data_IF_880754637652
#
_entry.id   IF_880754637652
#
_cell.length_a   1.000
_cell.length_b   1.000
_cell.length_c   1.000
_cell.angle_alpha   90.00
_cell.angle_beta   90.00
_cell.angle_gamma   90.00
#
_symmetry.space_group_name_H-M   'P 1'
#
loop_
_entity.id
_entity.type
_entity.pdbx_description
1 polymer ?
#
# COMPACT_ATOMS: atom_id res chain seq x y z
N UNK A 1 13.53 5.91 0.12
CA UNK A 1 12.66 7.39 -0.36
C UNK A 1 12.79 7.97 1.48
N UNK A 2 11.88 7.50 2.54
CA UNK A 2 12.29 7.84 3.42
C UNK A 2 13.39 7.77 4.09
N UNK A 3 14.23 6.39 4.22
CA UNK A 3 15.82 6.87 4.78
C UNK A 3 16.17 7.82 4.62
N UNK A 4 16.41 8.05 2.86
CA UNK A 4 17.21 9.58 3.21
C UNK A 4 16.71 10.82 3.44
N UNK A 5 15.07 10.92 3.38
CA UNK A 5 15.02 12.23 4.57
C UNK A 5 14.72 12.27 5.47
N UNK A 6 14.78 10.91 6.38
CA UNK A 6 15.00 10.85 7.61
C UNK A 6 16.73 10.65 8.23
N UNK A 7 17.51 10.83 7.22
CA UNK A 7 19.09 11.54 7.84
C UNK A 7 19.12 12.76 7.24
N UNK A 8 18.18 13.47 6.08
CA UNK A 8 18.68 14.70 6.06
C UNK A 8 17.75 15.74 7.29
N UNK A 9 16.93 15.25 7.76
CA UNK A 9 16.17 15.66 8.93
C UNK A 9 17.09 16.01 10.26
N UNK A 10 17.71 14.52 10.57
CA UNK A 10 18.20 14.93 11.46
C UNK A 10 19.66 15.29 11.69
N UNK A 11 20.47 15.61 10.24
CA UNK A 11 21.75 16.03 10.37
C UNK A 11 21.05 17.58 9.98
N UNK A 12 20.69 18.32 9.71
CA UNK A 12 20.22 19.74 9.92
C UNK A 12 19.25 19.89 11.14
N UNK A 13 18.52 19.21 11.88
CA UNK A 13 18.70 19.29 13.23
C UNK A 13 20.48 19.31 14.05
N UNK A 14 20.77 18.36 13.81
CA UNK A 14 22.19 18.59 14.44
C UNK A 14 23.28 19.68 14.05
N UNK A 15 22.72 19.94 12.64
CA UNK A 15 23.87 21.61 12.27
C UNK A 15 23.48 22.40 13.05
N UNK A 16 21.92 22.41 12.77
CA UNK A 16 21.50 23.96 14.19
C UNK A 16 21.71 23.81 15.40
N UNK A 17 22.19 22.72 16.23
CA UNK A 17 22.19 22.53 17.59
C UNK A 17 23.43 23.13 17.64
N UNK A 18 24.65 21.98 17.04
CA UNK A 18 26.08 22.95 16.90
C UNK A 18 26.21 24.36 16.74
N UNK A 19 25.37 24.75 15.52
CA UNK A 19 25.92 26.01 15.25
C UNK A 19 25.43 26.81 16.32
N UNK A 20 24.23 26.66 17.06
CA UNK A 20 23.51 27.64 17.72
C UNK A 20 24.93 27.37 19.43
N UNK A 21 25.08 26.48 19.79
CA UNK A 21 26.43 26.16 20.75
C UNK A 21 27.95 26.83 20.05
N UNK A 22 28.16 27.06 19.20
CA UNK A 22 29.77 27.55 18.62
C UNK A 22 29.27 28.87 19.24
N UNK A 23 28.40 29.73 18.45
CA UNK A 23 27.72 30.98 18.37
C UNK A 23 27.70 31.65 19.73
N UNK A 24 27.15 31.41 20.89
CA UNK A 24 27.03 31.07 22.09
C UNK A 24 28.63 31.20 23.03
N UNK A 25 29.86 30.02 22.33
CA UNK A 25 30.92 30.18 22.93
C UNK A 25 31.50 30.97 22.49
N UNK A 26 31.56 31.94 20.79
CA UNK A 26 32.17 32.47 20.31
C UNK A 26 31.99 34.10 21.31
N UNK A 27 30.65 34.00 21.77
CA UNK A 27 30.55 35.57 22.46
C UNK A 27 30.67 35.59 23.96
N UNK A 28 31.24 34.21 24.74
CA UNK A 28 31.55 34.12 26.11
C UNK A 28 30.27 33.76 27.15
N UNK A 29 28.60 33.82 26.08
CA UNK A 29 27.69 33.29 26.74
C UNK A 29 27.77 31.90 26.99
N UNK A 30 28.45 31.29 27.42
CA UNK A 30 28.66 29.99 27.54
C UNK A 30 27.52 29.18 28.70
N UNK A 31 27.25 30.14 29.21
CA UNK A 31 25.89 29.98 29.81
C UNK A 31 24.67 30.94 29.82
N UNK A 32 24.30 30.64 28.53
CA UNK A 32 23.37 31.07 27.39
C UNK A 32 21.91 30.32 27.94
N UNK A 33 20.72 31.24 28.59
CA UNK A 33 19.44 30.92 28.97
C UNK A 33 18.68 29.79 27.91
N UNK A 34 18.65 28.61 28.44
CA UNK A 34 17.96 27.34 27.45
C UNK A 34 16.91 27.73 26.59
N UNK A 35 15.76 29.53 26.95
CA UNK A 35 14.89 29.94 26.32
C UNK A 35 15.15 30.35 25.27
N UNK A 36 16.67 31.14 25.46
CA UNK A 36 16.89 31.72 24.29
C UNK A 36 17.80 30.51 23.31
N UNK A 37 18.53 30.20 23.59
CA UNK A 37 18.79 28.99 23.31
C UNK A 37 17.55 27.86 22.48
N UNK A 38 16.41 27.89 22.80
CA UNK A 38 15.11 26.80 22.06
C UNK A 38 14.77 27.65 20.42
N UNK A 39 14.45 29.14 21.36
CA UNK A 39 14.07 29.98 20.56
C UNK A 39 15.17 30.16 19.18
N UNK A 40 16.46 30.44 19.42
CA UNK A 40 17.23 30.76 17.92
C UNK A 40 16.82 28.94 17.28
N UNK A 41 17.39 27.74 17.68
CA UNK A 41 17.37 26.93 17.12
C UNK A 41 16.04 26.59 16.31
N UNK A 42 14.78 26.52 17.23
CA UNK A 42 13.33 26.84 16.54
C UNK A 42 13.25 27.66 15.12
N UNK A 43 13.87 28.96 15.79
CA UNK A 43 13.99 30.01 14.36
C UNK A 43 14.94 29.41 13.35
N UNK A 44 15.76 28.87 13.89
CA UNK A 44 17.02 28.13 12.44
C UNK A 44 16.56 27.41 11.83
N UNK A 45 15.13 26.17 12.54
CA UNK A 45 14.71 25.00 11.84
C UNK A 45 13.42 25.48 11.17
N UNK A 46 12.54 26.85 11.37
CA UNK A 46 11.14 26.99 10.98
C UNK A 46 11.09 26.40 9.32
N UNK A 47 12.14 26.76 8.88
CA UNK A 47 12.13 26.05 6.98
C UNK A 47 12.04 25.06 6.98
N UNK A 48 12.76 23.70 7.59
CA UNK A 48 12.50 22.34 8.05
C UNK A 48 11.71 21.65 8.56
N UNK A 49 11.11 22.48 10.01
CA UNK A 49 10.29 21.44 10.71
C UNK A 49 9.19 22.43 11.28
N UNK A 50 7.85 21.99 11.00
CA UNK A 50 7.01 22.66 12.05
C UNK A 50 7.13 21.93 13.65
N UNK A 51 7.02 23.13 14.13
CA UNK A 51 6.86 23.02 16.07
C UNK A 51 5.54 23.50 16.53
N UNK A 52 4.70 22.16 16.57
CA UNK A 52 3.69 22.82 17.57
C UNK A 52 3.80 23.72 18.87
N UNK A 53 3.36 25.26 18.77
CA UNK A 53 3.05 25.80 19.46
C UNK A 53 3.10 26.01 21.13
N UNK A 54 1.97 24.98 21.71
CA UNK A 54 1.89 24.29 22.44
C UNK A 54 3.03 23.73 23.30
N UNK A 55 3.68 22.70 22.60
CA UNK A 55 4.63 22.20 22.51
C UNK A 55 5.77 22.90 23.04
N UNK A 56 6.32 23.83 22.20
CA UNK A 56 7.08 25.15 23.04
C UNK A 56 7.16 25.88 23.91
N UNK A 57 5.51 25.93 24.04
CA UNK A 57 5.36 26.86 25.58
C UNK A 57 5.84 25.71 27.00
N UNK A 58 5.35 24.58 26.32
CA UNK A 58 5.54 23.31 27.50
C UNK A 58 7.53 23.39 27.71
N UNK A 59 8.71 23.13 26.74
CA UNK A 59 9.28 22.92 27.04
C UNK A 59 10.34 24.67 27.69
N UNK A 60 9.25 25.60 26.94
CA UNK A 60 9.71 26.98 27.93
C UNK A 60 9.93 27.14 29.49
N UNK A 61 8.89 26.08 30.36
CA UNK A 61 9.24 25.82 31.55
C UNK A 61 10.06 25.39 32.26
N UNK A 62 11.19 25.03 31.38
CA UNK A 62 12.57 23.89 31.94
C UNK A 62 13.57 25.45 32.40
N UNK A 63 13.24 25.90 32.94
CA UNK A 63 13.98 27.47 33.62
C UNK A 63 15.40 27.04 34.13
N UNK A 64 15.88 25.71 34.65
CA UNK A 64 16.50 25.24 35.32
C UNK A 64 17.99 24.78 34.84
N UNK A 65 17.80 23.91 33.38
CA UNK A 65 18.57 23.35 33.33
C UNK A 65 20.04 24.42 32.38
N UNK A 66 20.94 23.81 32.27
CA UNK A 66 21.98 24.59 31.33
C UNK A 66 21.72 24.59 29.74
N UNK A 67 21.86 25.49 29.09
CA UNK A 67 21.99 25.20 27.17
C UNK A 67 22.90 23.59 26.91
N UNK A 68 23.98 23.30 27.39
CA UNK A 68 24.86 22.67 26.68
C UNK A 68 24.47 21.03 27.34
N UNK A 69 23.95 21.20 28.43
CA UNK A 69 23.51 19.47 28.38
C UNK A 69 21.63 19.49 28.36
N UNK A 70 21.27 20.71 27.72
CA UNK A 70 20.52 20.14 26.83
C UNK A 70 20.23 19.78 25.62
N UNK A 71 21.62 20.73 24.97
CA UNK A 71 21.93 20.16 23.33
C UNK A 71 22.71 18.73 23.76
N UNK A 72 23.52 18.22 24.51
CA UNK A 72 23.89 17.39 24.94
C UNK A 72 23.03 16.25 24.44
N UNK A 73 21.87 16.71 25.59
CA UNK A 73 20.56 15.54 25.46
C UNK A 73 19.69 15.12 24.47
N UNK A 74 19.51 16.11 23.47
CA UNK A 74 18.82 16.95 22.51
C UNK A 74 19.79 15.85 21.18
N UNK A 75 21.24 15.99 20.96
CA UNK A 75 21.96 15.64 20.63
C UNK A 75 21.88 13.73 20.74
N UNK A 76 21.40 12.83 21.74
CA UNK A 76 21.39 11.63 22.09
C UNK A 76 20.14 11.23 21.43
N UNK A 77 19.30 12.05 21.90
CA UNK A 77 17.79 11.25 21.58
C UNK A 77 18.01 11.03 20.07
N UNK A 78 18.32 12.52 19.50
CA UNK A 78 18.08 12.46 17.98
C UNK A 78 18.85 11.40 17.27
N UNK A 79 20.01 11.40 17.97
CA UNK A 79 20.73 9.63 17.63
C UNK A 79 20.00 8.06 18.08
N UNK A 80 19.05 8.15 18.89
CA UNK A 80 18.69 6.97 19.17
C UNK A 80 17.06 6.78 18.38
N UNK A 81 16.85 8.15 18.09
CA UNK A 81 15.69 7.96 17.34
C UNK A 81 15.78 7.77 15.79
N UNK A 82 17.05 7.80 15.25
CA UNK A 82 17.60 7.54 14.10
C UNK A 82 18.33 6.17 13.89
N UNK A 83 18.57 5.64 15.06
CA UNK A 83 18.93 4.15 15.17
C UNK A 83 17.75 3.12 15.27
N UNK A 84 16.39 3.99 15.63
CA UNK A 84 15.11 3.26 16.33
C UNK A 84 14.77 3.31 14.85
N UNK A 85 14.17 4.24 14.03
CA UNK A 85 13.68 4.27 12.87
C UNK A 85 14.59 3.32 11.66
N UNK A 86 16.10 3.73 11.61
CA UNK A 86 16.57 2.40 10.87
C UNK A 86 16.45 1.28 10.46
N UNK A 87 16.80 0.71 11.85
CA UNK A 87 16.10 -0.32 12.32
C UNK A 87 14.77 -0.96 12.19
N UNK A 88 13.79 -0.11 12.34
CA UNK A 88 12.24 -0.31 11.51
C UNK A 88 12.22 -0.14 10.13
N UNK A 89 12.62 0.60 9.17
CA UNK A 89 13.17 0.65 8.21
C UNK A 89 13.56 -0.58 7.54
N UNK A 90 14.87 -1.36 8.19
CA UNK A 90 15.54 -2.12 7.50
C UNK A 90 14.31 -3.44 7.75
N UNK A 91 13.36 -3.45 9.16
CA UNK A 91 12.27 -4.37 9.23
C UNK A 91 11.58 -4.58 8.12
N UNK A 92 10.80 -3.57 7.59
CA UNK A 92 10.25 -3.27 6.44
C UNK A 92 10.28 -3.33 5.34
N UNK A 93 12.12 -3.14 4.79
CA UNK A 93 12.27 -3.45 3.43
C UNK A 93 12.36 -5.11 3.52
N UNK A 94 12.15 -5.86 4.32
CA UNK A 94 11.82 -7.66 4.17
C UNK A 94 11.01 -7.85 3.95
N UNK A 95 10.86 -7.96 2.14
CA UNK A 95 9.38 -8.48 1.63
C UNK A 95 8.65 -9.78 1.97
N UNK A 96 9.30 -10.42 2.63
CA UNK A 96 9.44 -11.70 2.92
C UNK A 96 8.63 -11.43 4.16
N UNK A 97 9.20 -11.15 5.22
CA UNK A 97 8.67 -10.99 6.30
C UNK A 97 6.74 -10.01 5.95
N UNK A 98 7.19 -9.07 5.26
CA UNK A 98 6.14 -8.39 4.87
C UNK A 98 4.77 -9.13 4.27
N UNK A 99 5.15 -10.17 2.93
CA UNK A 99 4.59 -11.12 2.75
C UNK A 99 3.69 -12.07 3.97
N UNK A 100 4.53 -12.74 4.78
CA UNK A 100 4.29 -13.32 6.06
C UNK A 100 3.20 -12.61 7.06
N UNK A 101 3.24 -11.75 7.29
CA UNK A 101 2.33 -10.52 8.08
C UNK A 101 1.37 -10.43 7.74
N UNK A 102 0.50 -10.34 6.44
CA UNK A 102 -0.83 -10.17 5.56
C UNK A 102 -1.50 -11.13 6.45
N UNK A 103 -3.03 -10.65 6.74
CA UNK A 103 -3.66 -11.72 7.35
C UNK A 103 -4.60 -12.56 5.87
N UNK A 104 -3.92 -11.84 4.80
CA UNK A 104 -3.90 -12.99 3.44
C UNK A 104 -2.64 -13.46 3.08
N UNK A 105 -2.95 -15.02 2.28
CA UNK A 105 -1.75 -15.18 1.27
C UNK A 105 -1.29 -14.71 0.15
N UNK A 106 -0.94 -13.38 0.00
CA UNK A 106 -1.08 -12.42 -1.36
C UNK A 106 -0.82 -13.68 -2.64
N UNK A 107 -0.07 -14.65 -2.54
CA UNK A 107 -0.25 -15.71 -3.85
C UNK A 107 -1.63 -16.32 -4.08
N UNK A 108 -2.40 -16.51 -3.28
CA UNK A 108 -3.34 -17.36 -2.89
C UNK A 108 -4.56 -16.34 -3.40
N UNK A 109 -4.43 -15.06 -3.60
CA UNK A 109 -5.18 -14.11 -4.14
C UNK A 109 -4.62 -13.36 -5.26
N UNK A 110 -3.52 -13.48 -5.74
CA UNK A 110 -3.38 -13.85 -7.25
C UNK A 110 -3.99 -14.61 -8.10
N UNK A 111 -3.43 -16.17 -7.57
CA UNK A 111 -4.48 -16.71 -8.27
C UNK A 111 -5.63 -16.83 -8.52
N UNK A 112 -6.06 -16.89 -7.34
CA UNK A 112 -7.34 -16.10 -7.46
C UNK A 112 -8.35 -15.26 -8.53
N UNK A 113 -6.99 -14.43 -8.71
CA UNK A 113 -7.53 -13.33 -9.82
C UNK A 113 -6.78 -14.11 -11.07
N UNK A 114 -6.41 -14.80 -11.29
CA UNK A 114 -5.39 -15.06 -12.42
C UNK A 114 -6.35 -16.81 -12.88
N UNK A 115 -6.67 -17.49 -11.86
CA UNK A 115 -7.82 -18.45 -12.35
C UNK A 115 -9.27 -17.65 -12.17
N UNK A 116 -9.75 -17.07 -13.16
CA UNK A 116 -10.74 -16.34 -13.37
C UNK A 116 -11.94 -17.14 -13.49
N UNK A 117 -13.35 -17.06 -13.16
CA UNK A 117 -14.79 -17.57 -13.30
C UNK A 117 -14.67 -18.97 -13.78
N UNK A 118 -13.69 -19.57 -14.61
CA UNK A 118 -13.86 -20.96 -14.96
C UNK A 118 -14.24 -21.48 -16.21
N UNK A 119 -15.34 -20.29 -16.59
CA UNK A 119 -15.92 -20.14 -18.14
C UNK A 119 -15.26 -20.20 -19.31
N UNK A 120 -15.47 -20.42 -19.97
CA UNK A 120 -15.13 -20.94 -21.53
C UNK A 120 -15.57 -20.09 -22.60
N UNK A 121 -15.47 -19.22 -23.64
CA UNK A 121 -16.19 -19.25 -24.53
C UNK A 121 -16.76 -20.70 -25.16
N UNK A 122 -18.31 -20.74 -25.85
CA UNK A 122 -18.96 -21.54 -25.94
C UNK A 122 -18.22 -22.41 -27.46
N UNK A 123 -17.98 -21.19 -28.18
CA UNK A 123 -17.32 -21.80 -29.97
C UNK A 123 -16.04 -22.11 -29.66
N UNK A 124 -15.09 -21.45 -29.23
CA UNK A 124 -13.45 -21.26 -29.45
C UNK A 124 -12.93 -22.33 -28.01
N UNK A 125 -13.59 -22.21 -26.66
CA UNK A 125 -13.37 -22.60 -25.13
C UNK A 125 -12.03 -22.02 -25.11
N UNK A 126 -11.69 -20.58 -25.57
CA UNK A 126 -11.14 -19.94 -24.76
C UNK A 126 -11.57 -19.48 -23.69
N UNK A 127 -10.76 -19.55 -22.54
CA UNK A 127 -11.06 -19.23 -21.10
C UNK A 127 -11.78 -17.54 -20.80
N UNK A 128 -12.15 -17.64 -19.85
CA UNK A 128 -12.82 -15.76 -19.53
C UNK A 128 -11.60 -14.99 -19.35
N UNK A 129 -11.38 -14.22 -19.65
CA UNK A 129 -10.23 -12.64 -19.05
C UNK A 129 -11.07 -12.13 -18.10
N UNK A 130 -12.63 -12.18 -17.79
CA UNK A 130 -13.29 -10.79 -16.94
C UNK A 130 -12.61 -11.30 -15.33
N UNK A 131 -11.69 -10.83 -14.39
CA UNK A 131 -10.92 -11.02 -13.71
C UNK A 131 -11.92 -11.52 -12.23
N UNK A 132 -11.39 -12.26 -11.66
CA UNK A 132 -11.79 -12.23 -10.67
C UNK A 132 -13.48 -13.37 -10.43
N UNK A 133 -13.91 -14.02 -9.32
CA UNK A 133 -15.52 -14.44 -9.45
C UNK A 133 -16.61 -14.09 -9.43
N UNK A 134 -16.81 -12.88 -9.86
CA UNK A 134 -18.08 -12.78 -9.86
C UNK A 134 -18.38 -11.31 -10.98
N UNK A 135 -18.64 -11.99 -11.71
CA UNK A 135 -18.62 -11.10 -13.45
C UNK A 135 -20.03 -11.69 -14.34
N UNK A 136 -21.21 -11.04 -14.48
CA UNK A 136 -22.08 -11.15 -15.49
C UNK A 136 -21.98 -11.42 -17.23
N UNK A 137 -20.64 -10.54 -17.68
CA UNK A 137 -20.50 -10.70 -18.99
C UNK A 137 -19.19 -11.70 -18.83
N UNK A 138 -19.15 -12.37 -19.57
CA UNK A 138 -17.64 -13.30 -20.15
C UNK A 138 -17.09 -12.63 -21.33
N UNK A 139 -16.16 -12.34 -21.16
CA UNK A 139 -15.18 -12.22 -22.49
C UNK A 139 -13.98 -12.90 -22.92
N UNK A 140 -13.08 -12.57 -23.90
CA UNK A 140 -11.95 -13.07 -24.21
C UNK A 140 -11.48 -12.26 -24.83
N UNK A 141 -10.02 -11.46 -25.23
CA UNK A 141 -9.70 -10.59 -25.85
C UNK A 141 -9.36 -11.45 -26.92
N UNK A 142 -8.59 -12.42 -26.81
CA UNK A 142 -8.31 -13.62 -28.32
C UNK A 142 -8.92 -14.59 -28.36
N UNK A 143 -10.20 -14.84 -29.22
CA UNK A 143 -10.87 -15.70 -29.61
C UNK A 143 -9.78 -16.35 -30.73
N UNK A 144 -9.58 -17.83 -30.79
CA UNK A 144 -9.39 -18.76 -31.52
C UNK A 144 -10.05 -19.45 -32.56
N UNK A 145 -9.54 -20.17 -33.38
CA UNK A 145 -10.57 -20.99 -35.01
C UNK A 145 -11.31 -21.90 -33.87
N UNK A 146 -12.56 -21.79 -34.45
CA UNK A 146 -13.93 -23.03 -33.59
C UNK A 146 -13.00 -24.18 -33.46
N UNK A 147 -12.17 -25.27 -34.88
CA UNK A 147 -11.81 -26.16 -34.87
C UNK A 147 -10.78 -26.50 -33.09
N UNK A 148 -10.50 -25.76 -32.33
CA UNK A 148 -10.04 -26.08 -31.53
C UNK A 148 -10.98 -25.97 -30.21
N UNK A 149 -12.32 -25.42 -30.20
CA UNK A 149 -13.59 -26.28 -29.27
C UNK A 149 -14.32 -26.79 -29.75
N UNK A 150 -13.88 -27.62 -30.83
CA UNK A 150 -14.13 -29.25 -31.51
C UNK A 150 -15.36 -29.05 -32.56
N UNK A 151 -15.64 -28.07 -33.15
CA UNK A 151 -16.61 -27.36 -33.93
C UNK A 151 -15.68 -28.32 -35.85
N UNK A 152 -16.32 -28.89 -36.63
CA UNK A 152 -16.17 -29.32 -38.20
C UNK A 152 -16.80 -29.31 -38.75
N UNK A 153 -16.41 -28.74 -39.98
CA UNK A 153 -17.20 -29.18 -41.60
C UNK A 153 -17.90 -29.93 -41.58
N UNK A 154 -19.61 -30.19 -41.83
CA UNK A 154 -20.05 -31.31 -42.20
C UNK A 154 -20.21 -31.59 -43.16
N UNK A 155 -19.75 -31.40 -44.15
CA UNK A 155 -19.72 -32.43 -45.56
C UNK A 155 -18.12 -32.82 -45.82
N UNK A 156 -17.12 -31.84 -44.89
CA UNK A 156 -16.04 -32.29 -44.98
C UNK A 156 -14.95 -32.99 -44.00
N UNK A 157 -15.75 -32.88 -42.88
CA UNK A 157 -15.11 -33.32 -41.28
C UNK A 157 -13.86 -33.09 -40.97
N UNK A 158 -13.21 -31.44 -41.43
CA UNK A 158 -12.26 -30.76 -41.61
C UNK A 158 -12.62 -29.99 -40.31
N UNK A 159 -11.49 -29.50 -39.56
CA UNK A 159 -11.54 -28.45 -38.54
C UNK A 159 -12.01 -27.13 -38.82
N UNK A 160 -12.92 -26.44 -38.27
CA UNK A 160 -13.19 -24.97 -39.16
C UNK A 160 -11.75 -24.04 -38.80
N UNK A 161 -11.36 -23.50 -39.52
CA UNK A 161 -9.87 -22.62 -39.27
C UNK A 161 -10.53 -21.26 -39.17
N UNK A 162 -12.28 -20.82 -39.15
CA UNK A 162 -12.49 -19.29 -38.99
C UNK A 162 -12.52 -19.45 -37.63
N UNK A 163 -12.35 -17.74 -36.80
CA UNK A 163 -12.04 -17.35 -35.35
C UNK A 163 -13.84 -16.70 -35.11
N UNK A 164 -14.08 -17.67 -34.17
CA UNK A 164 -15.63 -17.23 -33.72
C UNK A 164 -16.08 -15.78 -33.69
N UNK A 165 -15.49 -14.77 -33.12
CA UNK A 165 -15.65 -13.25 -33.44
C UNK A 165 -15.77 -12.85 -35.26
N UNK A 166 -14.98 -13.27 -36.04
CA UNK A 166 -15.65 -13.54 -37.46
C UNK A 166 -16.77 -13.67 -37.74
N UNK A 167 -17.02 -15.18 -37.44
CA UNK A 167 -18.40 -16.27 -37.67
C UNK A 167 -19.84 -15.36 -37.11
N UNK A 168 -19.42 -15.03 -35.56
CA UNK A 168 -21.30 -13.91 -35.02
C UNK A 168 -20.98 -12.61 -35.93
N UNK A 169 -19.94 -12.06 -36.59
CA UNK A 169 -20.33 -11.25 -37.60
C UNK A 169 -21.07 -11.29 -38.74
N UNK A 170 -21.09 -12.87 -39.00
CA UNK A 170 -21.64 -13.59 -40.33
C UNK A 170 -22.72 -13.44 -40.76
N UNK A 171 -23.80 -14.10 -41.76
CA UNK A 171 -24.37 -14.44 -41.98
C UNK A 171 -24.23 -16.10 -41.90
N UNK A 172 -23.41 -16.28 -41.22
CA UNK A 172 -23.65 -17.97 -41.18
C UNK A 172 -24.23 -18.63 -39.71
N UNK A 173 -24.23 -19.90 -39.72
CA UNK A 173 -25.35 -20.75 -38.52
C UNK A 173 -24.05 -21.39 -38.28
N UNK A 174 -24.77 -22.08 -36.86
CA UNK A 174 -23.74 -23.23 -35.83
C UNK A 174 -25.20 -24.23 -35.61
N UNK A 175 -24.53 -24.81 -35.32
CA UNK A 175 -25.69 -25.93 -34.28
C UNK A 175 -24.82 -26.54 -33.17
N UNK A 176 -25.62 -27.15 -31.97
CA UNK A 176 -24.61 -27.24 -30.64
C UNK A 176 -25.81 -28.61 -30.28
N UNK A 177 -25.65 -29.34 -29.21
CA UNK A 177 -26.30 -30.42 -28.29
C UNK A 177 -27.11 -29.55 -27.46
N UNK A 178 -26.87 -28.46 -27.05
CA UNK A 178 -27.63 -27.84 -26.23
C UNK A 178 -28.84 -27.17 -27.42
N UNK A 179 -28.93 -27.15 -28.40
CA UNK A 179 -30.16 -26.71 -29.31
C UNK A 179 -30.48 -28.17 -30.02
N UNK A 180 -30.42 -29.40 -29.67
CA UNK A 180 -30.36 -30.48 -30.16
C UNK A 180 -30.17 -30.61 -31.52
N UNK A 181 -28.91 -29.98 -31.65
CA UNK A 181 -28.07 -30.12 -33.08
C UNK A 181 -28.78 -29.16 -34.54
N UNK A 182 -29.94 -28.30 -33.90
CA UNK A 182 -30.84 -27.33 -34.95
C UNK A 182 -29.64 -26.33 -35.50
N UNK A 183 -29.62 -26.05 -36.45
CA UNK A 183 -28.83 -24.96 -37.03
C UNK A 183 -29.64 -23.68 -36.24
N UNK A 184 -28.93 -22.60 -35.61
CA UNK A 184 -28.94 -21.35 -35.58
C UNK A 184 -27.91 -20.59 -35.57
N UNK A 185 -28.42 -19.12 -36.27
CA UNK A 185 -27.38 -17.93 -36.79
C UNK A 185 -26.53 -17.36 -35.63
N UNK A 186 -25.59 -17.41 -36.07
CA UNK A 186 -24.45 -16.94 -35.02
C UNK A 186 -24.69 -15.88 -34.36
N UNK A 187 -25.35 -15.15 -35.25
CA UNK A 187 -25.58 -13.25 -34.48
C UNK A 187 -26.69 -13.71 -33.56
N UNK A 188 -27.19 -15.21 -32.97
CA UNK A 188 -28.34 -15.01 -32.01
C UNK A 188 -27.67 -15.99 -30.95
N UNK A 189 -26.66 -16.39 -30.86
CA UNK A 189 -25.93 -17.31 -29.89
C UNK A 189 -26.01 -16.75 -28.06
N UNK A 190 -26.35 -15.63 -27.93
CA UNK A 190 -26.79 -15.00 -26.47
C UNK A 190 -27.83 -15.50 -25.97
N UNK A 191 -28.61 -15.95 -27.25
CA UNK A 191 -29.88 -16.19 -26.85
C UNK A 191 -30.17 -17.98 -26.34
N UNK A 192 -28.82 -18.91 -26.93
CA UNK A 192 -29.11 -19.80 -26.42
C UNK A 192 -27.79 -19.79 -25.10
N UNK A 193 -26.49 -19.59 -25.20
CA UNK A 193 -25.33 -19.57 -23.47
C UNK A 193 -25.72 -18.23 -22.69
N UNK A 194 -26.82 -17.44 -22.52
CA UNK A 194 -26.45 -16.85 -21.73
C UNK A 194 -27.97 -16.79 -20.47
N UNK A 195 -28.92 -17.73 -21.47
CA UNK A 195 -30.17 -17.93 -20.66
C UNK A 195 -30.19 -18.40 -19.85
N UNK A 196 -29.16 -19.54 -19.95
CA UNK A 196 -28.78 -20.48 -18.35
C UNK A 196 -28.22 -20.52 -17.55
N UNK A 197 -28.29 -19.32 -16.46
CA UNK A 197 -27.83 -19.00 -15.49
C UNK A 197 -28.11 -19.49 -14.55
N UNK A 198 -27.84 -21.38 -14.23
CA UNK A 198 -28.39 -21.85 -13.29
C UNK A 198 -27.90 -21.31 -11.77
N UNK A 199 -28.55 -21.07 -10.70
CA UNK A 199 -28.26 -20.93 -9.17
C UNK A 199 -27.65 -19.81 -8.92
N UNK A 200 -28.23 -19.27 -8.20
CA UNK A 200 -27.86 -17.45 -7.91
C UNK A 200 -27.56 -18.64 -6.11
N UNK A 201 -26.23 -18.35 -5.88
CA UNK A 201 -25.91 -18.33 -3.94
C UNK A 201 -25.56 -16.90 -3.89
N UNK A 202 -26.30 -16.52 -2.89
CA UNK A 202 -26.01 -15.11 -2.69
C UNK A 202 -25.47 -15.45 -1.28
N UNK A 203 -24.38 -15.16 -1.18
CA UNK A 203 -23.60 -14.98 0.33
C UNK A 203 -23.28 -13.44 0.85
N UNK A 204 -24.44 -12.64 1.10
CA UNK A 204 -24.00 -11.16 1.39
C UNK A 204 -22.69 -11.08 2.19
N UNK A 205 -21.66 -10.26 1.85
CA UNK A 205 -20.55 -9.55 1.86
C UNK A 205 -20.84 -8.98 3.58
N UNK A 206 -19.80 -9.29 4.82
CA UNK A 206 -19.78 -8.12 5.66
C UNK A 206 -19.14 -7.00 5.50
N UNK A 207 -19.76 -5.72 5.72
CA UNK A 207 -18.78 -4.59 6.02
C UNK A 207 -17.55 -4.77 6.57
N UNK A 208 -16.38 -3.64 5.98
CA UNK A 208 -15.42 -3.54 6.49
C UNK A 208 -15.40 -2.01 7.36
N UNK A 209 -15.62 -2.63 8.56
CA UNK A 209 -15.64 -1.19 9.36
C UNK A 209 -14.05 -0.82 9.72
N UNK A 210 -13.80 -0.07 8.87
CA UNK A 210 -12.47 0.63 9.08
C UNK A 210 -12.31 1.47 10.44
N UNK A 211 -11.83 1.60 11.07
CA UNK A 211 -11.35 2.54 12.41
C UNK A 211 -9.72 2.58 12.04
N UNK A 212 -9.32 3.83 11.65
CA UNK A 212 -7.68 4.18 11.02
C UNK A 212 -7.30 4.08 12.67
N UNK A 213 -6.81 2.86 13.27
CA UNK A 213 -5.83 3.25 14.38
C UNK A 213 -4.47 2.99 14.15
N UNK A 214 -4.10 4.13 14.81
CA UNK A 214 -2.34 4.19 14.15
C UNK A 214 -1.56 2.97 14.55
N UNK A 215 -0.58 2.93 13.98
CA UNK A 215 0.20 1.49 13.96
C UNK A 215 0.51 1.48 15.28
N UNK A 216 0.54 0.00 15.86
CA UNK A 216 1.24 -0.34 17.16
C UNK A 216 2.60 0.17 17.24
N UNK A 217 3.18 0.56 16.55
CA UNK A 217 4.62 0.64 16.69
C UNK A 217 4.70 2.36 16.85
N UNK A 218 4.02 3.05 16.05
CA UNK A 218 4.06 4.12 16.27
C UNK A 218 3.55 5.20 17.99
N UNK A 219 2.93 4.06 18.26
CA UNK A 219 2.65 4.36 19.70
C UNK A 219 3.36 4.17 21.15
N UNK A 220 4.58 3.12 20.65
CA UNK A 220 5.02 2.63 21.23
C UNK A 220 6.74 3.35 21.56
N UNK A 221 7.05 3.74 20.22
CA UNK A 221 8.31 5.33 19.95
C UNK A 221 7.49 6.18 20.77
N UNK A 222 6.36 6.84 20.59
CA UNK A 222 5.55 8.11 20.89
C UNK A 222 6.12 7.82 22.65
N UNK A 223 5.36 6.64 23.53
CA UNK A 223 5.30 6.74 24.83
C UNK A 223 7.09 6.34 25.30
N UNK A 224 7.99 6.03 24.58
CA UNK A 224 9.42 6.28 25.08
C UNK A 224 9.89 7.41 24.63
N UNK A 225 9.30 8.31 23.94
CA UNK A 225 9.99 9.78 24.28
C UNK A 225 9.38 10.40 24.96
N UNK A 226 8.02 10.09 25.73
CA UNK A 226 7.48 11.06 26.56
C UNK A 226 8.04 10.38 27.94
N UNK A 227 8.52 8.92 28.03
CA UNK A 227 8.96 8.77 29.43
C UNK A 227 10.36 9.28 29.61
N UNK A 228 11.26 9.00 28.50
CA UNK A 228 12.25 9.79 28.31
C UNK A 228 12.42 11.59 28.29
N UNK A 229 11.54 12.17 28.37
CA UNK A 229 11.09 13.26 28.17
C UNK A 229 10.94 13.73 30.25
N UNK A 230 9.87 13.32 30.25
CA UNK A 230 9.88 12.67 31.98
C UNK A 230 10.62 12.62 32.70
N UNK A 231 11.76 11.90 32.26
CA UNK A 231 12.61 11.65 33.05
C UNK A 231 14.04 12.75 33.52
N UNK A 232 13.85 13.58 32.18
CA UNK A 232 14.97 14.57 32.26
C UNK A 232 14.31 15.72 32.89
N UNK A 233 13.00 15.43 32.87
CA UNK A 233 12.20 16.75 33.47
C UNK A 233 12.23 16.56 35.27
N UNK A 234 12.54 15.61 35.73
CA UNK A 234 12.79 14.86 36.76
C UNK A 234 14.44 15.23 37.38
N UNK A 235 14.93 14.89 36.88
CA UNK A 235 16.53 14.71 36.85
C UNK A 235 16.88 16.35 36.91
N UNK A 236 16.52 17.27 35.74
CA UNK A 236 16.74 18.42 36.41
C UNK A 236 16.27 19.20 37.69
N UNK A 237 15.77 18.95 38.49
CA UNK A 237 15.00 19.71 39.63
C UNK A 237 15.80 19.76 41.10
N UNK A 238 16.73 18.91 40.98
CA UNK A 238 17.77 18.59 42.45
C UNK A 238 18.76 19.16 41.82
#
# INVERSE_FOLDING_TARGET
MEERLMKLITRRIKDVVQNVQRKAAEKGEEDMNIQTFIQDMCSNLNETLVFPKHALDAVMVLNKANSKQFSDWLLSLIKDMEQSLSAEFHREQDVRARLTSLPLKPQDELFKQQIGCGKQCPFCKAPCEAGGEAHTQHFTSIHRPEGLGRYRWENSGKLVPDICSSLVASEMSFRCSDTNDKWHPYKEYVKIYLTGASSQTTASRPQPTGSTSLPSSTRSLQRRMEQSLLTCLQAGVQ
#
